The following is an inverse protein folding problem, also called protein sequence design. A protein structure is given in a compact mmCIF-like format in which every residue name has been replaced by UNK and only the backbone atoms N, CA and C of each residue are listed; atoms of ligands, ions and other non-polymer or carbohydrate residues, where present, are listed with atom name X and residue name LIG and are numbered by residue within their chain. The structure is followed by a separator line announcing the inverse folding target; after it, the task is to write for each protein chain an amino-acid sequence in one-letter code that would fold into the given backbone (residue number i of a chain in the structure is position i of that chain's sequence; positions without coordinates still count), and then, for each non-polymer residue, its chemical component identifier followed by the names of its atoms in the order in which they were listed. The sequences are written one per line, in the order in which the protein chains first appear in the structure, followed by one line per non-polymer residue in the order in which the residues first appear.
data_IF_848475945910
#
_entry.id   IF_848475945910
#
_cell.length_a   1.000
_cell.length_b   1.000
_cell.length_c   1.000
_cell.angle_alpha   90.00
_cell.angle_beta   90.00
_cell.angle_gamma   90.00
#
_symmetry.space_group_name_H-M   'P 1'
#
loop_
_entity.id
_entity.type
_entity.pdbx_description
1 polymer ?
#
# COMPACT_ATOMS: atom_id res chain seq x y z
N UNK A 1 -30.73 -6.26 7.53
CA UNK A 1 -29.58 -6.46 6.74
C UNK A 1 -28.70 -5.28 5.69
N UNK A 2 -28.11 -4.20 6.54
CA UNK A 2 -27.55 -3.68 5.71
C UNK A 2 -26.71 -3.87 4.89
N UNK A 3 -26.81 -3.62 3.49
CA UNK A 3 -25.81 -3.28 2.21
C UNK A 3 -24.78 -4.28 2.20
N UNK A 4 -24.75 -4.79 1.22
CA UNK A 4 -23.41 -5.63 0.15
C UNK A 4 -22.80 -4.23 -0.06
N UNK A 5 -21.45 -4.57 0.29
CA UNK A 5 -19.98 -3.50 -0.04
C UNK A 5 -20.48 -2.70 -1.38
N UNK A 6 -20.64 -1.80 -1.76
CA UNK A 6 -21.21 -0.56 -2.94
C UNK A 6 -19.47 -0.93 -3.94
N UNK A 7 -18.36 -1.65 -3.75
CA UNK A 7 -16.67 -1.10 -4.16
C UNK A 7 -16.96 -2.41 -4.77
N UNK A 8 -16.43 -2.45 -6.23
CA UNK A 8 -16.44 -3.42 -7.57
C UNK A 8 -15.44 -4.57 -6.88
N UNK A 9 -15.52 -5.65 -7.11
CA UNK A 9 -15.07 -6.92 -6.83
C UNK A 9 -13.56 -6.45 -6.64
N UNK A 10 -12.56 -6.58 -7.90
CA UNK A 10 -11.54 -6.25 -7.68
C UNK A 10 -11.12 -5.57 -6.66
N UNK A 11 -11.77 -4.10 -6.16
CA UNK A 11 -11.56 -3.47 -5.06
C UNK A 11 -11.60 -3.75 -3.76
N UNK A 12 -12.34 -4.62 -3.48
CA UNK A 12 -12.39 -5.67 -2.15
C UNK A 12 -11.44 -6.75 -2.17
N UNK A 13 -11.46 -7.34 -3.49
CA UNK A 13 -10.33 -8.09 -3.24
C UNK A 13 -9.26 -7.42 -2.66
N UNK A 14 -9.01 -6.37 -3.42
CA UNK A 14 -7.52 -6.09 -2.84
C UNK A 14 -7.23 -5.75 -1.48
N UNK A 15 -8.49 -4.73 -1.32
CA UNK A 15 -8.79 -3.76 0.41
C UNK A 15 -8.75 -5.34 1.35
N UNK A 16 -9.33 -6.63 1.16
CA UNK A 16 -9.63 -7.62 1.87
C UNK A 16 -7.95 -8.98 1.87
N UNK A 17 -7.41 -9.01 1.30
CA UNK A 17 -6.06 -9.31 0.60
C UNK A 17 -5.19 -9.08 1.86
N UNK A 18 -4.81 -10.41 2.28
CA UNK A 18 -3.70 -10.00 3.21
C UNK A 18 -1.90 -10.60 2.79
N UNK A 19 -2.55 -11.07 1.10
CA UNK A 19 -1.13 -10.84 0.61
C UNK A 19 -0.70 -9.88 -0.19
N UNK A 20 0.41 -10.53 -1.22
CA UNK A 20 1.20 -8.91 -1.71
C UNK A 20 0.23 -7.99 -2.34
N UNK A 21 -0.43 -6.98 -2.18
CA UNK A 21 -0.82 -6.37 -3.54
C UNK A 21 -0.51 -6.17 -4.38
N UNK A 22 1.11 -5.62 -4.20
CA UNK A 22 1.46 -5.65 -5.66
C UNK A 22 1.23 -6.69 -6.86
N UNK A 23 1.70 -8.24 -6.14
CA UNK A 23 0.97 -9.22 -7.16
C UNK A 23 -0.15 -9.30 -7.76
N UNK A 24 -1.23 -8.85 -6.55
CA UNK A 24 -2.80 -8.78 -6.93
C UNK A 24 -2.95 -7.80 -8.12
N UNK A 25 -1.89 -6.20 -7.86
CA UNK A 25 -2.58 -5.21 -9.05
C UNK A 25 -1.72 -5.71 -9.95
N UNK A 26 -0.71 -6.28 -10.45
CA UNK A 26 -0.12 -7.05 -11.96
C UNK A 26 -0.78 -7.87 -12.05
N UNK A 27 -1.71 -9.13 -11.78
CA UNK A 27 -2.00 -9.93 -12.04
C UNK A 27 -3.78 -9.35 -12.57
N UNK A 28 -4.32 -8.26 -11.71
CA UNK A 28 -4.95 -7.21 -12.38
C UNK A 28 -5.14 -6.58 -13.92
N UNK A 29 -3.99 -5.84 -13.50
CA UNK A 29 -3.72 -5.37 -14.68
C UNK A 29 -2.56 -5.37 -15.86
N UNK A 30 -2.57 -6.93 -15.99
CA UNK A 30 -1.50 -8.24 -16.75
C UNK A 30 -0.23 -7.13 -17.09
N UNK A 31 0.17 -6.49 -16.49
CA UNK A 31 1.78 -6.19 -16.25
C UNK A 31 2.37 -5.96 -15.41
N UNK A 32 3.51 -6.00 -15.42
CA UNK A 32 4.45 -6.00 -14.24
C UNK A 32 4.76 -4.25 -13.78
N UNK A 33 4.74 -4.25 -12.49
CA UNK A 33 4.86 -2.98 -11.97
C UNK A 33 6.08 -2.65 -11.66
N UNK A 34 6.35 -1.29 -11.48
CA UNK A 34 7.94 -0.99 -11.17
C UNK A 34 7.98 0.58 -10.16
N UNK A 35 8.51 0.08 -8.81
CA UNK A 35 8.17 1.30 -7.80
C UNK A 35 9.47 2.66 -8.35
N UNK A 36 8.42 3.66 -8.37
CA UNK A 36 9.27 5.02 -8.44
C UNK A 36 9.59 5.51 -6.91
N UNK A 37 10.48 5.83 -6.06
CA UNK A 37 10.86 5.85 -5.29
C UNK A 37 10.85 7.54 -5.56
N UNK A 38 9.91 8.44 -4.48
CA UNK A 38 9.74 9.78 -4.41
C UNK A 38 10.55 10.86 -3.39
N UNK A 39 10.29 9.97 -2.29
CA UNK A 39 10.81 10.75 -0.58
C UNK A 39 11.62 9.41 -0.50
N UNK A 40 12.72 9.46 0.68
CA UNK A 40 12.82 8.98 1.52
C UNK A 40 13.59 9.86 2.78
N UNK A 41 12.78 9.83 4.09
CA UNK A 41 13.62 10.68 5.32
C UNK A 41 13.32 10.14 6.19
N UNK A 42 14.16 10.45 7.44
CA UNK A 42 14.18 9.95 9.00
C UNK A 42 13.22 10.86 9.22
N UNK A 43 11.63 10.00 10.06
CA UNK A 43 10.96 10.82 10.42
C UNK A 43 10.92 10.17 12.11
N UNK A 44 10.13 10.69 13.05
CA UNK A 44 9.73 10.50 14.10
C UNK A 44 8.20 9.42 14.68
N UNK A 45 7.90 8.58 15.11
CA UNK A 45 7.17 7.41 15.42
C UNK A 45 5.43 8.49 15.21
N UNK A 46 5.59 9.23 16.12
CA UNK A 46 4.67 10.88 15.33
C UNK A 46 3.75 10.30 13.96
N UNK A 47 4.61 10.47 13.43
CA UNK A 47 4.18 10.42 11.75
C UNK A 47 3.00 9.26 11.54
N UNK A 48 3.00 8.10 12.40
CA UNK A 48 2.55 7.10 12.23
C UNK A 48 1.00 6.60 12.84
N UNK A 49 0.52 5.90 12.43
CA UNK A 49 -1.47 6.18 12.80
C UNK A 49 -1.29 5.48 14.22
N UNK A 50 -2.67 5.85 14.82
CA UNK A 50 -2.49 5.76 16.11
C UNK A 50 -2.86 4.58 16.68
N UNK A 51 -3.59 3.37 15.63
CA UNK A 51 -3.79 1.96 15.49
C UNK A 51 -2.13 1.67 15.40
N UNK A 52 -1.12 2.08 14.82
CA UNK A 52 0.17 1.55 14.22
C UNK A 52 1.33 1.55 15.44
N UNK A 53 0.94 2.88 16.32
CA UNK A 53 1.85 3.31 17.14
C UNK A 53 1.36 2.47 18.47
N UNK A 54 0.43 2.06 18.94
CA UNK A 54 -0.55 0.98 19.84
C UNK A 54 0.33 -0.21 19.60
N UNK A 55 0.12 -0.74 18.23
CA UNK A 55 0.46 -2.04 17.65
C UNK A 55 2.09 -2.27 18.21
N UNK A 56 2.79 -1.01 17.73
CA UNK A 56 4.01 -1.10 17.89
C UNK A 56 4.63 -0.99 18.93
N UNK A 57 4.16 -0.44 20.08
CA UNK A 57 4.55 0.09 21.27
C UNK A 57 5.95 1.53 21.22
N UNK A 58 5.96 1.57 20.31
CA UNK A 58 6.94 2.34 20.66
C UNK A 58 6.97 4.23 20.70
N UNK A 59 7.93 5.14 21.40
CA UNK A 59 8.26 5.74 22.07
C UNK A 59 8.05 6.78 21.10
N UNK A 60 6.92 7.56 21.06
CA UNK A 60 6.80 9.06 19.86
C UNK A 60 8.36 9.62 19.48
N UNK A 61 9.41 9.92 20.03
CA UNK A 61 10.64 10.28 19.40
C UNK A 61 11.67 8.94 18.97
N UNK A 62 10.96 7.55 18.81
CA UNK A 62 11.66 6.95 18.08
C UNK A 62 12.00 7.29 16.39
N UNK A 63 12.69 7.26 16.00
CA UNK A 63 13.34 7.19 14.72
C UNK A 63 13.09 6.30 13.57
N UNK A 64 12.09 6.83 12.73
CA UNK A 64 12.27 5.89 11.72
C UNK A 64 12.72 6.42 10.06
N UNK A 65 12.51 5.64 9.35
CA UNK A 65 12.54 5.85 7.43
C UNK A 65 11.48 5.85 6.94
N UNK A 66 10.89 7.04 6.68
CA UNK A 66 9.57 6.92 5.88
C UNK A 66 10.15 7.28 4.27
N UNK A 67 9.55 6.16 3.71
CA UNK A 67 10.10 6.28 1.90
C UNK A 67 8.34 5.85 1.34
N UNK A 68 8.10 6.78 0.69
CA UNK A 68 7.47 7.95 -0.33
C UNK A 68 7.41 6.78 -1.64
N UNK A 69 6.49 6.69 -2.08
CA UNK A 69 6.69 5.95 -3.63
C UNK A 69 5.76 5.12 -4.59
N UNK A 70 5.86 5.32 -5.77
CA UNK A 70 4.77 4.81 -6.67
C UNK A 70 5.11 3.62 -7.29
N UNK A 71 4.05 2.50 -7.46
CA UNK A 71 3.86 1.41 -8.19
C UNK A 71 3.35 2.35 -9.74
N UNK A 72 4.07 1.68 -10.70
CA UNK A 72 3.77 2.53 -12.34
C UNK A 72 3.95 1.14 -13.29
N UNK A 73 3.03 1.48 -13.75
CA UNK A 73 3.44 0.42 -15.28
C UNK A 73 4.18 0.58 -16.10
N UNK A 74 4.37 -0.30 -16.84
CA UNK A 74 5.64 0.05 -18.35
C UNK A 74 5.62 1.62 -18.63
N UNK A 75 4.60 1.87 -19.09
CA UNK A 75 3.89 2.95 -19.93
C UNK A 75 4.10 4.61 -19.05
N UNK A 76 4.36 4.47 -17.64
CA UNK A 76 4.70 5.31 -17.00
C UNK A 76 3.60 5.51 -16.11
N UNK A 77 2.10 5.02 -15.82
CA UNK A 77 1.13 5.62 -15.34
C UNK A 77 1.18 4.68 -14.33
N UNK A 78 0.77 5.87 -12.89
CA UNK A 78 0.54 5.22 -11.66
C UNK A 78 -0.39 4.83 -11.02
N UNK A 79 0.01 3.50 -10.51
CA UNK A 79 -1.25 2.42 -10.24
C UNK A 79 -1.52 2.59 -8.42
N UNK A 80 -0.79 3.03 -8.02
CA UNK A 80 -0.75 3.24 -6.12
C UNK A 80 0.91 4.15 -6.00
N UNK A 81 0.48 4.89 -4.84
CA UNK A 81 1.10 5.57 -3.54
C UNK A 81 0.99 4.96 -2.56
N UNK A 82 2.19 4.77 -2.25
CA UNK A 82 2.73 3.93 -0.84
C UNK A 82 3.39 4.79 0.10
N UNK A 83 3.00 4.76 0.87
CA UNK A 83 3.99 5.36 2.33
C UNK A 83 4.57 4.07 2.88
N UNK A 84 5.71 3.52 3.53
CA UNK A 84 6.48 3.01 3.65
C UNK A 84 7.05 3.11 5.25
N UNK A 85 6.87 3.10 6.33
CA UNK A 85 7.70 3.36 7.72
C UNK A 85 8.17 2.14 8.26
N UNK A 86 9.54 2.12 8.55
CA UNK A 86 10.38 1.56 9.50
C UNK A 86 11.43 1.34 10.05
N UNK A 87 12.12 0.58 10.97
CA UNK A 87 13.59 1.58 11.98
C UNK A 87 14.33 1.46 11.29
N UNK A 88 15.47 3.16 11.58
CA UNK A 88 16.12 3.02 11.21
C UNK A 88 17.05 2.16 11.15
N UNK A 89 17.23 1.69 11.82
CA UNK A 89 18.18 0.16 11.49
C UNK A 89 18.06 -0.67 10.88
N UNK A 90 16.86 -0.78 10.38
CA UNK A 90 16.63 -1.57 9.33
C UNK A 90 17.59 -1.75 8.14
N UNK A 91 17.70 -3.08 7.73
CA UNK A 91 18.71 -3.42 6.81
C UNK A 91 18.92 -2.82 5.45
N UNK A 92 20.05 -2.33 5.03
CA UNK A 92 20.29 -1.26 3.70
C UNK A 92 19.91 -1.36 2.35
N UNK A 93 18.94 -2.68 2.28
CA UNK A 93 18.64 -3.38 1.20
C UNK A 93 17.17 -2.84 0.82
N UNK A 94 16.89 -2.35 1.75
CA UNK A 94 15.78 -1.43 1.95
C UNK A 94 15.96 -0.06 1.11
N UNK A 95 16.59 0.58 1.23
CA UNK A 95 17.21 1.83 0.90
C UNK A 95 17.82 1.67 -0.64
N UNK A 96 18.69 0.71 -0.97
CA UNK A 96 18.80 0.68 -2.04
C UNK A 96 17.87 -0.17 -3.78
N UNK A 97 17.12 -0.72 -2.63
CA UNK A 97 16.44 -1.57 -4.15
C UNK A 97 14.92 -1.00 -4.31
N UNK A 98 14.99 -1.03 -5.56
CA UNK A 98 14.12 -0.33 -6.94
C UNK A 98 12.94 -1.87 -6.93
N UNK A 99 13.02 -2.91 -6.27
CA UNK A 99 12.01 -3.91 -6.68
C UNK A 99 10.69 -3.31 -5.18
N UNK A 100 9.55 -3.98 -5.52
CA UNK A 100 8.93 -3.86 -4.55
C UNK A 100 8.80 -4.52 -3.34
N UNK A 101 8.16 -3.92 -2.36
CA UNK A 101 8.25 -4.47 -1.25
C UNK A 101 7.95 -5.91 -0.89
N UNK A 102 6.66 -6.10 -1.85
CA UNK A 102 6.22 -7.34 -1.43
C UNK A 102 7.23 -8.57 -2.59
N UNK A 103 7.87 -8.17 -3.36
CA UNK A 103 8.59 -8.89 -3.89
C UNK A 103 9.93 -8.94 -3.09
N UNK A 104 10.68 -8.62 -2.55
CA UNK A 104 11.73 -8.46 -1.89
C UNK A 104 11.51 -9.12 -0.45
N UNK A 105 10.36 -8.82 -0.05
CA UNK A 105 9.98 -9.90 1.36
C UNK A 105 9.99 -11.22 1.47
N UNK A 106 9.30 -11.33 0.12
CA UNK A 106 9.14 -12.61 -0.84
C UNK A 106 10.01 -13.49 -1.09
N UNK A 107 10.92 -12.63 -1.92
CA UNK A 107 11.79 -13.12 -2.35
C UNK A 107 13.62 -13.66 -0.98
N UNK A 108 13.25 -12.79 0.19
CA UNK A 108 14.10 -13.49 1.49
C UNK A 108 13.34 -14.55 1.75
N UNK A 109 12.33 -14.94 1.72
CA UNK A 109 11.87 -16.18 2.21
C UNK A 109 11.67 -16.49 3.87
N UNK A 110 11.49 -15.11 3.94
CA UNK A 110 11.07 -15.07 6.11
C UNK A 110 9.70 -15.33 6.13
N UNK A 111 9.35 -16.03 7.08
CA UNK A 111 8.07 -15.81 7.69
C UNK A 111 7.54 -14.71 7.87
N UNK A 112 6.12 -13.43 7.71
CA UNK A 112 5.72 -12.42 7.38
C UNK A 112 4.56 -12.60 7.83
N UNK A 113 4.14 -11.82 8.58
CA UNK A 113 2.21 -11.86 9.04
C UNK A 113 2.10 -10.48 8.86
N UNK A 114 0.82 -10.32 8.24
CA UNK A 114 0.08 -8.88 7.63
C UNK A 114 -1.01 -8.45 9.12
N UNK A 115 -0.76 -7.52 9.34
CA UNK A 115 -2.05 -7.04 10.31
C UNK A 115 -2.70 -5.80 9.42
N UNK A 116 -3.80 -5.78 9.34
CA UNK A 116 -4.67 -4.85 8.67
C UNK A 116 -4.88 -4.02 9.73
N UNK A 117 -4.77 -2.86 9.50
CA UNK A 117 -5.00 -1.86 10.69
C UNK A 117 -6.30 -0.65 10.08
N UNK A 118 -6.10 -0.51 8.77
CA UNK A 118 -7.20 -0.09 8.16
C UNK A 118 -7.70 0.31 6.83
N UNK A 119 -8.54 0.29 6.12
CA UNK A 119 -9.25 0.02 5.10
C UNK A 119 -10.38 0.58 4.51
N UNK A 120 -10.44 1.46 3.00
CA UNK A 120 -11.79 2.20 2.75
C UNK A 120 -11.47 3.21 1.62
N UNK A 121 -12.15 4.42 1.82
CA UNK A 121 -12.19 5.33 0.76
C UNK A 121 -11.36 6.92 1.63
N UNK A 122 -10.23 6.86 0.85
CA UNK A 122 -9.64 8.38 0.72
C UNK A 122 -9.05 9.59 -0.06
N UNK A 123 -8.75 10.46 -0.67
CA UNK A 123 -8.09 11.71 -1.19
C UNK A 123 -7.08 10.90 -2.31
N UNK A 124 -7.18 10.54 -3.67
CA UNK A 124 -6.15 9.69 -4.00
C UNK A 124 -5.31 11.17 -4.29
N UNK A 125 -5.81 12.12 -4.85
CA UNK A 125 -5.67 13.56 -5.69
C UNK A 125 -5.97 14.90 -4.76
N UNK A 126 -5.31 16.07 -3.92
CA UNK A 126 -5.81 16.82 -3.16
C UNK A 126 -6.46 18.14 -4.44
N UNK A 127 -5.51 18.08 -5.32
CA UNK A 127 -6.32 19.52 -6.11
C UNK A 127 -7.25 18.70 -6.79
N UNK A 128 -7.97 17.55 -7.27
CA UNK A 128 -8.78 16.84 -8.30
C UNK A 128 -9.62 16.47 -7.71
N UNK A 129 -9.92 16.33 -5.91
CA UNK A 129 -10.31 15.46 -4.80
C UNK A 129 -10.61 14.21 -5.18
N UNK A 130 -10.21 13.30 -6.49
CA UNK A 130 -10.49 12.19 -6.82
C UNK A 130 -10.27 11.13 -5.37
N UNK A 131 -11.75 10.44 -5.54
CA UNK A 131 -11.73 9.17 -4.43
C UNK A 131 -10.77 8.44 -5.07
N UNK A 132 -10.22 7.60 -4.10
CA UNK A 132 -9.84 6.19 -4.22
C UNK A 132 -10.18 5.37 -3.21
N UNK A 133 -9.70 4.05 -3.39
CA UNK A 133 -9.48 2.82 -2.17
C UNK A 133 -8.11 3.33 -1.05
N UNK A 134 -8.12 2.85 -0.38
CA UNK A 134 -6.96 2.77 0.54
C UNK A 134 -6.58 1.87 1.41
N UNK A 135 -5.66 1.23 1.98
CA UNK A 135 -5.30 0.72 3.20
C UNK A 135 -4.11 0.43 3.42
N UNK A 136 -3.93 0.32 4.88
CA UNK A 136 -3.25 0.40 5.75
C UNK A 136 -2.87 -0.94 6.44
N UNK A 137 -1.88 -1.18 6.71
CA UNK A 137 -1.31 -2.76 8.04
C UNK A 137 -0.18 -2.75 8.20
N UNK A 138 -0.10 -3.56 8.66
CA UNK A 138 1.94 -3.75 9.54
C UNK A 138 2.46 -4.87 8.70
N UNK A 139 2.92 -5.28 8.28
CA UNK A 139 4.25 -6.34 8.26
C UNK A 139 5.08 -6.80 9.57
N UNK A 140 4.93 -7.46 9.89
CA UNK A 140 5.88 -8.33 11.13
C UNK A 140 6.88 -9.45 10.42
N UNK A 141 7.84 -9.46 10.59
CA UNK A 141 8.30 -10.45 9.68
C UNK A 141 9.03 -11.26 10.93
N UNK A 142 9.99 -12.40 10.90
CA UNK A 142 9.89 -13.50 11.67
C UNK A 142 11.37 -13.40 12.65
N UNK A 143 12.23 -12.42 11.72
CA UNK A 143 13.77 -12.02 11.92
C UNK A 143 13.25 -10.28 13.06
N UNK A 144 12.45 -10.12 13.16
CA UNK A 144 11.67 -8.75 14.31
C UNK A 144 11.46 -7.76 13.60
N UNK A 145 12.17 -7.37 12.41
CA UNK A 145 12.14 -6.40 11.18
C UNK A 145 10.38 -6.61 11.10
N UNK A 146 10.14 -4.95 11.45
CA UNK A 146 8.31 -4.39 10.52
C UNK A 146 8.37 -3.69 10.06
N UNK A 147 7.23 -3.35 9.55
CA UNK A 147 7.03 -2.49 8.19
C UNK A 147 5.45 -2.07 8.46
N UNK A 148 5.11 -0.47 8.69
CA UNK A 148 3.39 0.15 8.58
C UNK A 148 3.72 0.57 6.95
N UNK A 149 2.87 -0.07 6.15
CA UNK A 149 2.93 0.36 5.04
C UNK A 149 1.20 1.33 5.06
N UNK A 150 0.78 2.24 4.25
CA UNK A 150 0.14 2.90 3.72
C UNK A 150 -0.07 3.10 2.36
N UNK A 151 -1.17 2.36 1.37
CA UNK A 151 -2.03 2.28 0.23
C UNK A 151 -2.31 3.11 -0.28
N UNK A 152 -2.59 4.04 -1.38
CA UNK A 152 -3.85 4.56 -2.10
C UNK A 152 -3.58 4.24 -3.28
N UNK A 153 -4.55 3.45 -4.02
CA UNK A 153 -4.87 2.87 -5.37
C UNK A 153 -5.20 4.11 -6.07
N UNK A 154 -4.83 4.06 -7.59
CA UNK A 154 -5.42 4.76 -8.46
C UNK A 154 -6.61 4.83 -9.29
N UNK A 155 -8.12 5.29 -9.29
CA UNK A 155 -9.01 5.09 -9.18
C UNK A 155 -9.35 4.50 -10.69
N UNK A 156 -8.56 5.26 -11.32
CA UNK A 156 -8.40 4.97 -12.73
C UNK A 156 -8.26 3.05 -13.03
N UNK A 157 -7.35 2.53 -12.13
CA UNK A 157 -7.07 0.96 -12.19
C UNK A 157 -7.98 0.25 -10.90
N UNK A 158 -8.36 0.84 -9.77
CA UNK A 158 -8.66 0.31 -8.34
C UNK A 158 -10.20 0.97 -8.67
N UNK A 159 -11.20 0.41 -9.10
CA UNK A 159 -12.38 1.64 -9.21
C UNK A 159 -13.18 1.70 -8.16
N UNK A 160 -13.79 2.55 -7.32
CA UNK A 160 -14.51 2.81 -5.76
C UNK A 160 -15.69 3.25 -6.26
N UNK A 161 -16.09 3.31 -7.54
CA UNK A 161 -17.62 2.83 -7.63
C UNK A 161 -17.76 1.90 -9.04
N UNK A 162 -18.98 1.42 -9.11
CA UNK A 162 -19.32 0.59 -10.34
C UNK A 162 -19.04 1.35 -11.52
N UNK A 163 -18.27 0.26 -12.93
CA UNK A 163 -18.37 1.03 -13.55
C UNK A 163 -19.26 0.93 -14.31
N UNK A 164 -20.78 1.77 -14.46
CA UNK A 164 -21.52 1.42 -15.20
C UNK A 164 -21.37 1.28 -16.46
N UNK A 165 -21.93 0.30 -16.87
CA UNK A 165 -21.49 -0.38 -18.39
C UNK A 165 -22.26 1.04 -19.10
N UNK A 166 -21.77 1.78 -19.90
CA UNK A 166 -21.97 2.92 -20.91
C UNK A 166 -22.34 1.94 -21.67
N UNK A 167 -23.99 1.82 -22.22
CA UNK A 167 -24.70 1.48 -23.15
C UNK A 167 -24.22 0.20 -24.10
N UNK A 168 -24.94 -0.63 -23.71
CA UNK A 168 -25.29 -0.92 -25.17
C UNK A 168 -26.57 -0.45 -25.78
N UNK A 169 -26.04 -0.05 -26.24
CA UNK A 169 -27.06 0.60 -27.70
C UNK A 169 -26.97 -0.56 -29.08
N UNK A 170 -27.39 -1.65 -29.07
CA UNK A 170 -28.23 -1.64 -29.92
C UNK A 170 -28.26 -3.45 -29.80
#
# INVERSE_FOLDING_TARGET
MPGRSTLPAETRLILGSDGSTTLLLESLLGVPLAVHVLTEAVVTADELSAPALRSLALPPDAELVSRSSELRTPQGHRVSSNRVLYPHDSADWLRTDRTPLGHRLRGRGTAQHRELLGSGLAVWDAQTLAVCAFKEYLIRCADGQWFHVSERFNPAHVPVTERTAAGAVR
#
